data_IF_535362160001
#
_entry.id   IF_535362160001
#
_cell.length_a   1.000
_cell.length_b   1.000
_cell.length_c   1.000
_cell.angle_alpha   90.00
_cell.angle_beta   90.00
_cell.angle_gamma   90.00
#
_symmetry.space_group_name_H-M   'P 1'
#
loop_
_entity.id
_entity.type
_entity.pdbx_description
1 polymer ?
#
# COMPACT_ATOMS: atom_id res chain seq x y z
N UNK A 1 -5.11 37.30 5.37
CA UNK A 1 -4.70 36.19 6.09
C UNK A 1 -3.50 34.94 4.91
N UNK A 2 -2.18 35.37 4.69
CA UNK A 2 -1.45 35.31 3.30
C UNK A 2 -1.96 33.43 3.42
N UNK A 3 -2.35 32.53 3.17
CA UNK A 3 -3.04 31.41 2.42
C UNK A 3 -1.46 31.01 2.10
N UNK A 4 -1.08 30.17 3.13
CA UNK A 4 -0.45 29.20 3.53
C UNK A 4 -0.36 27.98 2.48
N UNK A 5 1.04 28.19 1.11
CA UNK A 5 0.86 27.03 0.23
C UNK A 5 1.08 25.97 1.22
N UNK A 6 0.31 25.04 0.70
CA UNK A 6 -0.18 23.81 1.28
C UNK A 6 0.64 22.87 0.14
N UNK A 7 0.82 22.97 -0.67
CA UNK A 7 1.96 22.84 -1.98
C UNK A 7 3.53 22.77 -1.21
N UNK A 8 4.98 21.76 -1.43
CA UNK A 8 5.61 21.17 -1.13
C UNK A 8 6.67 21.02 -2.65
N UNK A 9 7.54 21.61 -2.48
CA UNK A 9 8.34 21.70 -3.39
C UNK A 9 9.45 20.75 -2.98
N UNK A 10 9.83 19.58 -3.35
CA UNK A 10 10.50 18.57 -2.66
C UNK A 10 11.94 18.88 -3.84
N UNK A 11 12.23 19.36 -5.13
CA UNK A 11 12.99 19.63 -5.51
C UNK A 11 14.41 20.56 -4.92
N UNK A 12 14.00 21.11 -3.92
CA UNK A 12 14.66 22.57 -3.02
C UNK A 12 14.91 21.88 -1.35
N UNK A 13 15.73 22.64 -1.07
CA UNK A 13 16.39 22.26 0.44
C UNK A 13 17.41 20.84 0.46
N UNK A 14 17.63 20.38 1.97
CA UNK A 14 18.04 19.23 2.16
C UNK A 14 17.11 17.92 2.01
N UNK A 15 17.74 16.94 0.86
CA UNK A 15 16.66 15.60 1.56
C UNK A 15 16.12 14.79 1.99
N UNK A 16 17.50 14.82 3.19
CA UNK A 16 17.51 14.15 4.70
C UNK A 16 15.81 15.15 5.34
N UNK A 17 15.54 16.26 5.01
CA UNK A 17 14.79 16.97 6.41
C UNK A 17 13.50 16.46 4.72
N UNK A 18 13.80 16.85 3.67
CA UNK A 18 12.33 16.32 3.07
C UNK A 18 11.56 15.03 3.35
N UNK A 19 12.60 14.45 3.27
CA UNK A 19 11.95 12.83 3.26
C UNK A 19 11.23 13.20 4.82
N UNK A 20 12.07 12.80 5.60
CA UNK A 20 11.37 12.66 7.30
C UNK A 20 10.06 13.67 7.50
N UNK A 21 10.21 15.06 7.04
CA UNK A 21 9.21 15.55 7.01
C UNK A 21 7.65 15.11 6.36
N UNK A 22 8.21 14.61 5.50
CA UNK A 22 6.81 13.94 4.57
C UNK A 22 7.04 12.70 4.89
N UNK A 23 7.17 11.67 5.02
CA UNK A 23 7.23 10.15 6.07
C UNK A 23 6.91 10.38 6.98
N UNK A 24 7.14 11.17 8.07
CA UNK A 24 6.35 11.20 9.56
C UNK A 24 4.99 11.16 9.29
N UNK A 25 4.50 12.30 8.63
CA UNK A 25 2.85 12.03 8.49
C UNK A 25 2.33 10.82 8.00
N UNK A 26 2.87 10.28 7.08
CA UNK A 26 2.19 9.50 6.21
C UNK A 26 2.54 7.81 7.57
N UNK A 27 3.32 7.59 7.88
CA UNK A 27 3.50 6.79 8.89
C UNK A 27 2.71 6.99 9.79
N UNK A 28 2.04 8.03 10.05
CA UNK A 28 0.86 8.01 11.42
C UNK A 28 -0.01 7.72 10.12
N UNK A 29 -0.62 7.79 9.31
CA UNK A 29 -1.43 7.94 8.69
C UNK A 29 -1.96 5.90 9.10
N UNK A 30 -0.46 5.30 7.84
CA UNK A 30 -0.37 4.24 7.79
C UNK A 30 -0.94 3.52 9.54
N UNK A 31 -0.25 3.58 10.07
CA UNK A 31 -0.40 3.29 12.05
C UNK A 31 -1.80 3.23 12.15
N UNK A 32 -2.46 4.85 11.85
CA UNK A 32 -3.52 4.66 11.92
C UNK A 32 -4.81 3.86 11.02
N UNK A 33 -4.30 3.65 9.81
CA UNK A 33 -5.09 2.89 9.43
C UNK A 33 -4.50 0.77 9.86
N UNK A 34 -3.74 0.53 10.49
CA UNK A 34 -3.73 -0.55 11.32
C UNK A 34 -4.74 -0.68 12.14
N UNK A 35 -4.32 0.21 13.32
CA UNK A 35 -5.41 0.47 14.47
C UNK A 35 -6.48 -0.02 14.09
N UNK A 36 -7.14 1.15 12.95
CA UNK A 36 -8.34 0.69 12.31
C UNK A 36 -9.48 -0.99 12.04
N UNK A 37 -8.14 -0.81 11.37
CA UNK A 37 -8.35 -2.14 10.72
C UNK A 37 -8.36 -3.22 12.19
N UNK A 38 -7.73 -3.30 13.13
CA UNK A 38 -7.70 -3.95 14.20
C UNK A 38 -8.83 -3.81 14.74
N UNK A 39 -9.30 -2.60 15.17
CA UNK A 39 -10.58 -2.32 15.99
C UNK A 39 -11.85 -2.63 15.42
N UNK A 40 -11.65 -2.37 13.78
CA UNK A 40 -13.19 -2.79 13.35
C UNK A 40 -13.11 -5.13 13.23
N UNK A 41 -12.03 -5.60 13.20
CA UNK A 41 -12.27 -6.80 13.64
C UNK A 41 -12.27 -7.00 15.01
N UNK A 42 -12.20 -6.69 15.50
CA UNK A 42 -12.85 -6.63 17.38
C UNK A 42 -14.29 -6.34 17.20
N UNK A 43 -14.51 -5.64 16.90
CA UNK A 43 -15.85 -5.13 16.90
C UNK A 43 -16.73 -6.33 16.16
N UNK A 44 -16.41 -6.36 15.53
CA UNK A 44 -17.08 -7.52 14.43
C UNK A 44 -16.82 -8.87 14.80
N UNK A 45 -15.68 -9.54 15.73
CA UNK A 45 -15.66 -10.68 16.60
C UNK A 45 -16.29 -10.42 17.93
N UNK A 46 -16.24 -9.50 18.45
CA UNK A 46 -16.73 -8.91 19.90
C UNK A 46 -17.98 -8.76 19.92
N UNK A 47 -19.00 -8.46 19.21
CA UNK A 47 -20.29 -8.26 18.81
C UNK A 47 -20.74 -9.03 18.41
N UNK A 48 -20.37 -9.75 17.06
CA UNK A 48 -21.23 -10.73 16.18
C UNK A 48 -20.90 -12.19 16.29
N UNK A 49 -19.97 -12.44 16.75
CA UNK A 49 -19.28 -13.36 17.14
C UNK A 49 -18.61 -14.20 16.33
N UNK A 50 -18.05 -15.51 16.31
CA UNK A 50 -16.79 -16.20 15.91
C UNK A 50 -16.96 -16.39 14.65
N UNK A 51 -18.35 -17.10 14.13
CA UNK A 51 -19.08 -16.90 12.31
C UNK A 51 -18.68 -15.57 11.43
N UNK A 52 -19.20 -14.83 12.18
CA UNK A 52 -19.18 -13.25 11.72
C UNK A 52 -17.75 -13.06 10.98
N UNK A 53 -16.50 -13.30 12.53
CA UNK A 53 -15.08 -13.26 12.61
C UNK A 53 -14.85 -14.09 11.29
N UNK A 54 -15.00 -14.74 11.27
CA UNK A 54 -14.73 -15.47 10.07
C UNK A 54 -14.87 -15.63 8.77
N UNK A 55 -15.97 -14.82 8.83
CA UNK A 55 -16.77 -14.62 7.41
C UNK A 55 -15.76 -13.45 6.77
N UNK A 56 -15.95 -11.95 7.39
CA UNK A 56 -15.22 -11.02 7.40
C UNK A 56 -13.58 -11.18 6.89
N UNK A 57 -13.12 -12.32 8.32
CA UNK A 57 -11.68 -12.62 7.66
C UNK A 57 -10.92 -13.32 5.99
N UNK A 58 -12.29 -14.17 6.13
CA UNK A 58 -12.16 -14.98 5.11
C UNK A 58 -11.78 -13.79 3.60
N UNK A 59 -12.74 -12.96 3.55
CA UNK A 59 -12.83 -11.64 2.47
C UNK A 59 -11.87 -11.43 2.29
N UNK A 60 -10.93 -11.09 3.63
CA UNK A 60 -9.73 -10.19 3.53
C UNK A 60 -8.80 -10.72 2.16
N UNK A 61 -8.50 -11.29 1.89
CA UNK A 61 -7.34 -11.80 0.62
C UNK A 61 -7.58 -11.19 -0.26
N UNK A 62 -9.01 -11.54 -0.81
CA UNK A 62 -9.88 -10.83 -2.20
C UNK A 62 -10.15 -9.61 -1.89
N UNK A 63 -10.24 -8.66 -0.72
CA UNK A 63 -10.36 -7.42 -0.67
C UNK A 63 -8.79 -6.88 -0.72
N UNK A 64 -8.07 -7.52 -0.48
CA UNK A 64 -6.79 -6.83 -0.59
C UNK A 64 -6.18 -7.04 -2.22
N UNK A 65 -6.73 -7.99 -3.00
CA UNK A 65 -6.47 -8.11 -4.73
C UNK A 65 -6.90 -7.24 -5.23
N UNK A 66 -8.22 -6.88 -4.54
CA UNK A 66 -9.41 -5.72 -5.50
C UNK A 66 -9.04 -4.58 -5.47
N UNK A 67 -9.11 -4.23 -4.01
CA UNK A 67 -8.79 -2.71 -3.90
C UNK A 67 -7.28 -2.35 -3.84
N UNK A 68 -6.24 -3.48 -3.70
CA UNK A 68 -4.76 -3.36 -4.13
C UNK A 68 -4.44 -3.07 -5.31
N UNK A 69 -5.31 -3.39 -6.42
CA UNK A 69 -5.47 -3.17 -7.36
C UNK A 69 -5.72 -1.84 -7.96
N UNK A 70 -6.59 -0.99 -7.15
CA UNK A 70 -7.08 0.09 -7.24
C UNK A 70 -6.22 1.01 -6.43
N UNK A 71 -5.91 0.79 -5.63
CA UNK A 71 -4.96 1.97 -4.98
C UNK A 71 -3.68 2.00 -5.89
N UNK A 72 -2.97 0.61 -6.04
CA UNK A 72 -1.87 0.70 -7.10
C UNK A 72 -2.18 1.64 -8.61
N UNK A 73 -3.49 1.31 -9.47
CA UNK A 73 -3.72 2.72 -9.91
C UNK A 73 -3.91 4.17 -10.08
N UNK A 74 -4.33 4.12 -8.86
CA UNK A 74 -4.26 5.63 -8.44
C UNK A 74 -3.04 6.43 -7.80
N UNK A 75 -2.21 5.16 -7.26
CA UNK A 75 -0.80 5.79 -7.18
C UNK A 75 0.18 5.57 -8.25
N UNK A 76 0.16 4.91 -9.29
CA UNK A 76 0.97 5.11 -10.51
C UNK A 76 0.07 6.25 -11.48
N UNK A 77 -1.30 6.85 -11.08
CA UNK A 77 -1.21 7.77 -12.00
C UNK A 77 -0.96 9.32 -10.87
N UNK A 78 -0.90 9.30 -10.06
CA UNK A 78 0.13 10.41 -9.25
C UNK A 78 1.42 10.55 -9.58
N UNK A 79 2.09 9.44 -10.68
CA UNK A 79 3.47 9.51 -11.08
C UNK A 79 3.77 10.76 -11.98
N UNK A 80 2.89 10.94 -12.97
CA UNK A 80 3.09 11.57 -13.89
C UNK A 80 2.79 13.01 -13.38
N UNK A 81 1.67 13.47 -12.70
CA UNK A 81 1.43 14.18 -11.76
C UNK A 81 2.09 15.10 -10.86
N UNK A 82 3.63 13.94 -10.45
CA UNK A 82 4.62 14.71 -9.43
C UNK A 82 5.46 15.02 -10.44
N UNK A 83 5.51 14.15 -11.58
CA UNK A 83 6.66 14.80 -12.79
C UNK A 83 6.33 16.53 -13.29
N UNK A 84 4.79 16.56 -13.50
CA UNK A 84 4.92 17.94 -14.20
C UNK A 84 4.62 18.37 -13.00
N UNK A 85 4.44 18.48 -11.84
CA UNK A 85 4.54 19.72 -10.74
C UNK A 85 5.88 19.85 -10.77
N UNK A 86 7.26 18.93 -10.65
CA UNK A 86 7.90 19.15 -10.63
C UNK A 86 8.71 19.89 -11.29
N UNK A 87 8.15 19.71 -12.75
CA UNK A 87 8.64 20.30 -13.57
C UNK A 87 8.34 21.62 -13.85
N UNK A 88 7.38 22.00 -13.01
CA UNK A 88 6.53 23.51 -13.12
C UNK A 88 5.97 23.54 -14.31
N UNK A 89 5.06 23.00 -14.92
CA UNK A 89 4.04 22.58 -15.84
C UNK A 89 2.70 22.64 -15.58
N UNK A 90 2.26 23.95 -15.21
CA UNK A 90 1.09 23.80 -14.69
C UNK A 90 -0.16 23.03 -15.50
N UNK A 91 -0.06 23.35 -16.82
CA UNK A 91 -1.01 23.10 -17.90
C UNK A 91 -0.69 21.47 -17.99
N UNK A 92 0.08 21.03 -18.37
CA UNK A 92 0.71 19.80 -18.11
C UNK A 92 -0.06 18.43 -17.11
N UNK A 93 -0.13 19.21 -15.79
CA UNK A 93 0.04 18.88 -14.46
C UNK A 93 -1.63 18.54 -14.15
N UNK A 94 -2.28 19.45 -14.64
CA UNK A 94 -3.86 19.66 -14.44
C UNK A 94 -4.62 19.26 -15.36
N UNK A 95 -3.98 18.57 -16.61
CA UNK A 95 -4.25 17.43 -17.82
C UNK A 95 -4.23 16.48 -17.30
N UNK A 96 -3.21 15.93 -16.74
CA UNK A 96 -2.87 14.47 -16.28
C UNK A 96 -3.68 14.55 -15.14
N UNK A 97 -3.93 15.44 -13.98
CA UNK A 97 -5.14 15.25 -12.77
C UNK A 97 -6.24 15.14 -13.66
N UNK A 98 -6.85 15.76 -14.37
CA UNK A 98 -8.05 15.61 -14.97
C UNK A 98 -8.62 14.08 -15.88
N UNK A 99 -7.19 13.79 -16.76
CA UNK A 99 -7.51 12.38 -17.46
C UNK A 99 -7.59 11.39 -16.10
N UNK A 100 -6.96 11.55 -14.95
CA UNK A 100 -6.46 10.46 -13.88
C UNK A 100 -8.21 10.22 -13.24
N UNK A 101 -8.97 11.81 -12.82
CA UNK A 101 -10.24 11.87 -12.70
C UNK A 101 -11.37 10.79 -13.45
N UNK A 102 -11.07 10.95 -15.07
CA UNK A 102 -12.04 10.21 -16.15
C UNK A 102 -11.72 8.54 -16.12
N UNK A 103 -10.66 8.48 -15.70
CA UNK A 103 -10.20 6.75 -16.04
C UNK A 103 -10.11 5.66 -14.80
N UNK A 104 -9.84 6.95 -13.50
CA UNK A 104 -10.79 6.61 -12.08
C UNK A 104 -12.11 6.07 -12.22
N UNK A 105 -12.75 6.88 -12.97
CA UNK A 105 -14.59 7.06 -12.31
C UNK A 105 -14.70 5.80 -13.44
N UNK A 106 -14.27 5.40 -14.70
CA UNK A 106 -14.70 4.72 -15.14
C UNK A 106 -14.05 3.28 -14.97
N UNK A 107 -12.76 2.72 -14.53
CA UNK A 107 -12.06 1.72 -13.83
C UNK A 107 -13.16 1.80 -12.54
N UNK A 108 -13.19 2.62 -11.51
CA UNK A 108 -13.74 2.24 -9.85
C UNK A 108 -15.05 1.66 -10.22
N UNK A 109 -15.84 2.11 -11.51
CA UNK A 109 -17.27 1.68 -12.02
C UNK A 109 -17.45 0.23 -12.34
N UNK A 110 -16.57 0.01 -13.32
CA UNK A 110 -16.38 -1.12 -14.08
C UNK A 110 -15.86 -2.37 -13.15
N UNK A 111 -15.00 -1.80 -12.48
CA UNK A 111 -14.60 -3.03 -11.24
C UNK A 111 -15.34 -2.85 -9.94
N UNK A 112 -16.34 -2.02 -9.65
CA UNK A 112 -16.88 -1.93 -8.82
C UNK A 112 -18.42 -3.26 -8.84
N UNK A 113 -18.79 -2.74 -10.39
CA UNK A 113 -19.91 -3.71 -10.92
C UNK A 113 -19.20 -5.25 -10.99
N UNK A 114 -18.16 -5.44 -11.69
CA UNK A 114 -17.86 -6.76 -12.38
C UNK A 114 -17.19 -7.51 -10.66
N UNK A 115 -16.83 -6.96 -9.68
CA UNK A 115 -16.83 -7.42 -8.51
C UNK A 115 -17.82 -7.52 -7.60
N UNK A 116 -18.87 -6.63 -7.65
CA UNK A 116 -19.89 -6.37 -6.71
C UNK A 116 -20.98 -7.54 -7.07
N UNK A 117 -21.07 -7.80 -8.63
CA UNK A 117 -21.91 -8.51 -8.86
C UNK A 117 -21.71 -10.38 -8.98
N UNK A 118 -20.29 -10.54 -9.03
CA UNK A 118 -19.33 -11.46 -9.19
C UNK A 118 -19.14 -12.02 -7.64
N UNK A 119 -19.17 -11.04 -6.79
CA UNK A 119 -18.83 -11.57 -5.49
C UNK A 119 -18.76 -13.14 -4.94
N UNK A 120 -20.48 -13.68 -4.89
CA UNK A 120 -20.30 -15.16 -4.80
C UNK A 120 -19.65 -15.93 -5.78
N UNK A 121 -19.61 -15.62 -6.56
CA UNK A 121 -18.80 -16.75 -7.46
C UNK A 121 -17.09 -16.61 -7.46
N UNK A 122 -16.59 -15.31 -7.00
CA UNK A 122 -15.46 -15.35 -6.67
C UNK A 122 -14.89 -15.50 -5.32
N UNK A 123 -15.80 -15.71 -4.11
CA UNK A 123 -15.39 -16.38 -2.79
C UNK A 123 -15.89 -17.66 -2.95
N UNK A 124 -17.01 -18.48 -3.97
CA UNK A 124 -16.69 -20.06 -4.14
C UNK A 124 -15.40 -20.48 -4.24
N UNK A 125 -14.67 -19.48 -5.58
CA UNK A 125 -13.62 -19.68 -6.03
C UNK A 125 -12.37 -20.20 -4.82
N UNK A 126 -12.20 -19.17 -4.45
CA UNK A 126 -11.35 -19.43 -3.57
C UNK A 126 -11.59 -20.34 -1.88
N UNK A 127 -13.24 -21.12 -1.93
CA UNK A 127 -13.19 -22.25 -1.49
C UNK A 127 -13.71 -21.83 0.14
N UNK A 128 -14.42 -20.58 -0.20
CA UNK A 128 -14.91 -20.06 0.94
C UNK A 128 -15.94 -21.41 1.81
N UNK A 129 -16.31 -21.57 2.59
CA UNK A 129 -16.92 -22.75 3.55
C UNK A 129 -18.66 -22.11 3.41
N UNK A 130 -19.19 -23.20 2.68
CA UNK A 130 -21.07 -22.53 2.51
C UNK A 130 -21.56 -22.18 3.63
N UNK A 131 -20.73 -22.49 4.65
CA UNK A 131 -21.95 -21.77 6.08
C UNK A 131 -21.50 -20.13 6.22
N UNK A 132 -20.43 -19.92 5.86
CA UNK A 132 -20.24 -18.49 6.26
C UNK A 132 -20.38 -17.66 4.92
N UNK A 133 -20.70 -18.67 3.86
CA UNK A 133 -20.35 -17.94 2.49
C UNK A 133 -21.42 -17.08 2.76
N UNK A 134 -22.77 -16.99 3.26
CA UNK A 134 -24.29 -15.93 2.79
C UNK A 134 -23.64 -14.58 3.95
N UNK A 135 -22.80 -14.76 4.86
CA UNK A 135 -21.88 -13.80 5.56
C UNK A 135 -20.74 -13.05 4.86
N UNK A 136 -19.73 -14.00 4.53
CA UNK A 136 -18.70 -12.92 3.60
C UNK A 136 -19.17 -12.50 2.47
N UNK A 137 -20.06 -12.86 1.74
CA UNK A 137 -21.20 -12.10 0.53
C UNK A 137 -21.73 -10.82 1.21
N UNK A 138 -22.60 -10.78 2.29
CA UNK A 138 -22.88 -9.59 2.67
C UNK A 138 -21.97 -8.62 2.83
N UNK A 139 -21.15 -9.00 3.45
CA UNK A 139 -20.05 -7.87 4.03
C UNK A 139 -19.21 -7.14 2.67
N UNK A 140 -18.50 -8.55 1.70
CA UNK A 140 -17.51 -7.94 1.02
C UNK A 140 -18.55 -7.11 -0.42
N UNK A 141 -19.55 -7.84 -0.88
CA UNK A 141 -20.46 -7.24 -1.62
C UNK A 141 -20.72 -5.22 -1.89
N UNK A 142 -21.09 -4.85 -0.59
CA UNK A 142 -21.10 -3.35 -0.51
C UNK A 142 -20.25 -2.83 -0.34
N UNK A 143 -18.65 -3.33 0.07
CA UNK A 143 -17.44 -2.55 -0.29
C UNK A 143 -16.85 -2.73 -1.82
N UNK A 144 -17.25 -3.79 -2.57
CA UNK A 144 -17.40 -3.90 -3.62
C UNK A 144 -17.79 -2.71 -4.20
N UNK A 145 -19.20 -2.82 -4.59
CA UNK A 145 -19.90 -1.59 -5.14
C UNK A 145 -19.61 -0.43 -4.75
N UNK A 146 -18.68 -0.20 -3.61
CA UNK A 146 -18.39 0.91 -3.15
C UNK A 146 -17.10 1.21 -3.59
N UNK A 147 -15.79 0.54 -4.49
CA UNK A 147 -15.05 0.23 -5.04
C UNK A 147 -14.31 2.10 -5.61
N UNK A 148 -15.64 3.02 -6.35
CA UNK A 148 -15.66 4.07 -6.87
C UNK A 148 -15.61 5.02 -5.16
N UNK A 149 -15.93 4.91 -3.73
CA UNK A 149 -15.74 5.69 -2.87
C UNK A 149 -14.35 5.56 -2.91
N UNK A 150 -13.94 4.29 -2.73
CA UNK A 150 -12.28 4.21 -2.39
C UNK A 150 -11.76 4.60 -3.31
N UNK A 151 -11.53 4.88 -4.66
CA UNK A 151 -10.92 5.17 -5.29
C UNK A 151 -10.40 6.61 -5.32
N UNK A 152 -11.96 6.89 -4.96
CA UNK A 152 -12.13 8.77 -5.00
C UNK A 152 -11.19 9.37 -3.58
N UNK A 153 -11.00 8.24 -2.66
CA UNK A 153 -10.05 9.03 -1.54
C UNK A 153 -8.65 8.74 -2.12
N UNK A 154 -8.29 7.74 -2.75
CA UNK A 154 -7.10 7.47 -2.69
C UNK A 154 -6.33 8.45 -4.47
N UNK A 155 -7.40 8.51 -4.93
CA UNK A 155 -6.98 9.85 -5.89
C UNK A 155 -6.51 10.85 -5.12
N UNK A 156 -7.36 11.56 -4.74
CA UNK A 156 -7.48 12.84 -4.25
C UNK A 156 -6.06 12.83 -3.09
N UNK A 157 -6.16 11.63 -2.20
CA UNK A 157 -4.78 11.56 -1.76
C UNK A 157 -3.76 11.12 -2.50
N UNK A 158 -3.86 10.52 -3.33
CA UNK A 158 -2.39 10.62 -4.55
C UNK A 158 -2.30 11.77 -5.14
N UNK A 159 -3.05 12.91 -5.71
CA UNK A 159 -2.98 14.21 -6.20
C UNK A 159 -2.33 15.03 -5.10
N UNK A 160 -3.05 15.23 -4.04
CA UNK A 160 -1.87 15.88 -2.99
C UNK A 160 -0.63 15.85 -2.82
N UNK A 161 -0.55 14.40 -2.25
CA UNK A 161 1.04 13.68 -1.99
C UNK A 161 2.15 14.30 -2.96
N UNK A 162 1.46 14.00 -4.42
CA UNK A 162 1.94 14.64 -5.74
C UNK A 162 2.40 15.75 -5.57
N UNK A 163 2.12 16.76 -5.14
CA UNK A 163 2.06 17.98 -4.80
C UNK A 163 2.85 18.68 -3.64
N UNK A 164 3.03 17.64 -2.92
CA UNK A 164 3.95 17.67 -1.43
C UNK A 164 3.20 17.58 -0.39
N UNK A 165 2.06 17.36 -0.33
CA UNK A 165 0.78 17.90 0.79
C UNK A 165 0.93 16.18 1.19
N UNK A 166 1.62 15.94 2.16
CA UNK A 166 1.28 14.41 3.36
C UNK A 166 0.27 14.75 3.84
N UNK A 167 0.15 15.94 4.89
CA UNK A 167 -0.75 15.68 6.00
C UNK A 167 -2.31 15.14 5.64
N UNK A 168 -2.48 16.41 5.05
CA UNK A 168 -4.13 16.59 4.61
C UNK A 168 -4.41 14.99 4.27
N UNK A 169 -4.05 14.21 4.11
CA UNK A 169 -4.65 12.79 3.59
C UNK A 169 -4.29 11.88 4.66
N UNK A 170 -3.93 12.07 5.08
CA UNK A 170 -3.31 11.61 6.75
C UNK A 170 -4.60 12.17 7.63
N UNK A 171 -5.20 13.80 7.84
CA UNK A 171 -5.75 14.03 8.36
C UNK A 171 -7.41 13.30 8.78
N UNK A 172 -7.47 13.03 6.87
CA UNK A 172 -8.76 12.50 6.47
C UNK A 172 -9.24 10.59 6.65
N UNK A 173 -8.23 10.55 6.51
CA UNK A 173 -8.06 9.19 6.85
C UNK A 173 -8.31 8.84 8.78
N UNK A 174 -7.84 9.53 9.36
CA UNK A 174 -7.98 9.88 10.58
C UNK A 174 -9.25 9.94 10.93
N UNK A 175 -9.79 11.09 10.58
CA UNK A 175 -11.41 11.25 10.49
C UNK A 175 -12.44 10.03 10.42
N UNK A 176 -11.81 9.44 9.38
CA UNK A 176 -12.58 8.42 8.62
C UNK A 176 -12.73 7.15 9.36
N UNK A 177 -11.26 6.95 10.15
CA UNK A 177 -11.47 6.18 10.78
C UNK A 177 -12.05 6.18 12.61
N UNK A 178 -11.53 7.27 13.08
CA UNK A 178 -12.68 7.27 14.32
C UNK A 178 -13.87 7.50 13.95
N UNK A 179 -14.58 8.05 13.27
CA UNK A 179 -16.18 8.21 12.30
C UNK A 179 -16.41 6.51 12.20
N UNK A 180 -15.63 5.44 11.54
CA UNK A 180 -15.88 4.32 11.15
C UNK A 180 -16.17 3.20 12.35
N UNK A 181 -15.36 3.83 13.71
CA UNK A 181 -15.47 2.84 14.86
C UNK A 181 -17.13 3.21 15.22
N UNK A 182 -17.39 4.70 15.46
CA UNK A 182 -18.49 4.61 16.03
C UNK A 182 -19.67 4.55 15.18
N UNK A 183 -19.63 4.43 13.70
CA UNK A 183 -20.70 3.79 12.67
C UNK A 183 -20.51 2.66 12.99
N UNK A 184 -19.85 1.55 13.07
CA UNK A 184 -19.44 0.12 13.32
C UNK A 184 -20.59 -0.05 14.40
N UNK A 185 -20.48 0.19 16.12
CA UNK A 185 -21.14 -0.15 17.47
C UNK A 185 -22.72 0.81 16.45
N UNK A 186 -22.50 1.83 15.88
CA UNK A 186 -24.12 2.22 15.93
C UNK A 186 -24.92 1.17 14.64
N UNK A 187 -24.27 0.62 13.62
CA UNK A 187 -24.99 0.20 12.52
C UNK A 187 -25.23 -1.25 13.19
N UNK A 188 -23.93 -1.97 13.99
CA UNK A 188 -24.38 -3.35 14.37
C UNK A 188 -25.18 -3.72 15.92
N UNK A 189 -25.20 -2.75 16.96
CA UNK A 189 -25.89 -2.29 17.92
C UNK A 189 -26.69 -1.79 18.06
N UNK A 190 -26.84 -0.32 17.25
CA UNK A 190 -28.27 0.11 17.56
C UNK A 190 -29.17 -0.14 16.45
N UNK A 191 -28.53 -0.72 15.23
CA UNK A 191 -29.63 -1.00 13.81
C UNK A 191 -29.52 -2.50 14.03
N UNK A 192 -29.19 -3.07 14.48
CA UNK A 192 -28.92 -4.44 14.66
C UNK A 192 -28.38 -5.01 12.68
N UNK A 193 -27.79 -4.37 12.23
CA UNK A 193 -27.40 -4.68 10.81
C UNK A 193 -26.42 -5.84 10.50
N UNK A 194 -26.03 -6.55 11.47
CA UNK A 194 -25.04 -7.83 11.46
C UNK A 194 -23.57 -7.44 10.83
N UNK A 195 -22.98 -8.15 9.86
CA UNK A 195 -22.02 -8.00 9.10
C UNK A 195 -22.19 -6.76 8.22
N UNK A 196 -23.42 -6.41 7.53
CA UNK A 196 -23.49 -5.52 6.85
C UNK A 196 -23.23 -4.24 7.52
N UNK A 197 -23.52 -3.44 8.37
CA UNK A 197 -23.03 -3.02 9.17
C UNK A 197 -21.86 -2.26 9.15
N UNK A 198 -20.77 -3.09 9.26
CA UNK A 198 -19.47 -2.77 9.28
C UNK A 198 -19.12 -2.49 7.67
N UNK A 199 -19.49 -3.34 6.71
CA UNK A 199 -19.42 -2.77 5.75
C UNK A 199 -20.04 -1.72 5.12
N UNK A 200 -20.89 -1.24 5.90
CA UNK A 200 -22.01 0.18 5.36
C UNK A 200 -21.09 0.76 5.96
N UNK A 201 -20.41 0.63 7.22
CA UNK A 201 -19.63 2.14 8.40
C UNK A 201 -18.15 2.31 7.31
N UNK A 202 -17.43 1.40 6.79
CA UNK A 202 -16.36 1.45 6.15
C UNK A 202 -16.66 2.05 5.18
N UNK A 203 -18.12 1.83 4.30
CA UNK A 203 -17.97 2.74 2.77
C UNK A 203 -18.22 4.40 2.82
N UNK A 204 -19.35 4.29 4.07
CA UNK A 204 -19.64 5.83 4.63
C UNK A 204 -18.73 6.18 4.86
N UNK A 205 -17.63 6.07 5.99
CA UNK A 205 -16.28 6.32 6.52
C UNK A 205 -15.52 7.28 5.38
N UNK A 206 -15.25 5.96 4.43
CA UNK A 206 -14.10 6.29 3.09
C UNK A 206 -14.76 7.28 2.36
N UNK A 207 -16.29 7.22 1.35
CA UNK A 207 -17.01 8.60 1.06
C UNK A 207 -16.68 9.94 1.83
N UNK A 208 -17.14 10.06 3.47
CA UNK A 208 -16.46 11.31 4.07
C UNK A 208 -15.28 11.76 3.58
N UNK A 209 -14.11 10.74 3.85
CA UNK A 209 -12.85 11.41 3.68
C UNK A 209 -12.59 11.92 2.38
N UNK A 210 -13.27 11.03 1.05
CA UNK A 210 -12.80 11.03 -0.13
C UNK A 210 -13.32 12.71 -0.51
N UNK A 211 -14.82 12.83 0.02
CA UNK A 211 -15.38 14.18 -0.19
C UNK A 211 -14.80 15.47 0.80
N UNK A 212 -14.43 15.15 1.48
CA UNK A 212 -13.66 15.95 2.28
C UNK A 212 -12.03 16.42 1.72
N UNK A 213 -11.45 16.19 1.16
CA UNK A 213 -10.05 15.66 0.09
C UNK A 213 -10.47 16.26 -0.91
N UNK A 214 -11.56 15.75 -1.37
CA UNK A 214 -12.07 16.66 -2.69
C UNK A 214 -12.26 18.43 -2.45
N UNK A 215 -13.09 18.69 -0.95
CA UNK A 215 -13.58 19.84 -0.71
C UNK A 215 -11.86 20.52 -0.58
N UNK A 216 -10.85 19.87 0.14
CA UNK A 216 -9.71 20.77 0.64
C UNK A 216 -8.74 20.81 -0.55
N UNK A 217 -9.24 19.66 -1.86
CA UNK A 217 -8.22 19.88 -2.99
C UNK A 217 -9.29 21.28 -4.15
N UNK A 218 -10.09 21.56 -4.03
CA UNK A 218 -10.69 22.49 -4.38
C UNK A 218 -10.72 23.80 -3.95
N UNK A 219 -10.88 23.64 -2.54
CA UNK A 219 -10.58 25.22 -2.21
C UNK A 219 -9.34 25.59 -1.95
N UNK A 220 -8.08 24.82 -1.37
CA UNK A 220 -6.51 25.24 -1.04
C UNK A 220 -5.76 24.72 -2.42
N UNK A 221 -6.13 23.77 -3.03
CA UNK A 221 -4.90 23.72 -4.55
C UNK A 221 -5.50 24.54 -6.01
N UNK A 222 -4.83 25.66 -5.82
CA UNK A 222 -5.51 27.06 -6.42
C UNK A 222 -4.73 26.66 -7.62
N UNK A 223 -3.56 25.81 -7.83
CA UNK A 223 -2.89 25.54 -8.52
C UNK A 223 -3.87 24.77 -9.97
N UNK A 224 -4.66 23.65 -9.41
CA UNK A 224 -5.72 22.91 -9.94
C UNK A 224 -6.99 23.31 -10.00
N UNK A 225 -6.83 24.73 -10.32
CA UNK A 225 -8.30 24.99 -10.77
C UNK A 225 -7.98 24.80 -12.52
N UNK A 226 -9.31 24.20 -13.11
CA UNK A 226 -8.98 23.66 -14.55
C UNK A 226 -9.63 23.98 -15.36
N UNK A 227 -9.35 24.53 -16.32
CA UNK A 227 -9.50 24.91 -17.37
C UNK A 227 -10.19 24.30 -18.58
N UNK A 228 -11.07 25.77 -19.35
CA UNK A 228 -12.18 24.20 -19.89
C UNK A 228 -11.40 23.64 -21.25
N UNK A 229 -9.96 23.81 -21.61
CA UNK A 229 -9.23 22.81 -22.38
C UNK A 229 -8.73 22.04 -21.36
N UNK A 230 -8.15 22.06 -20.40
CA UNK A 230 -7.73 20.98 -19.22
C UNK A 230 -8.77 19.38 -19.84
N UNK A 231 -9.97 19.85 -19.69
CA UNK A 231 -11.19 18.67 -19.96
C UNK A 231 -11.18 17.71 -20.94
N UNK A 232 -11.03 18.42 -22.30
CA UNK A 232 -10.78 17.68 -23.68
C UNK A 232 -9.55 16.08 -23.34
N UNK A 233 -10.21 15.25 -23.52
CA UNK A 233 -9.60 14.33 -23.15
C UNK A 233 -8.48 13.86 -25.11
N UNK A 234 -7.83 13.52 -24.41
CA UNK A 234 -6.39 13.19 -25.62
C UNK A 234 -5.60 11.89 -25.30
N UNK A 235 -5.42 11.35 -25.98
CA UNK A 235 -4.83 9.84 -26.06
C UNK A 235 -3.43 9.65 -25.92
N UNK A 236 -2.87 10.50 -25.62
CA UNK A 236 -1.58 10.79 -25.24
C UNK A 236 -1.27 10.42 -23.30
N UNK A 237 -2.08 11.05 -22.83
CA UNK A 237 -2.23 11.57 -21.62
C UNK A 237 -3.00 10.06 -20.93
N UNK A 238 -4.00 9.59 -21.99
CA UNK A 238 -4.70 8.19 -21.45
C UNK A 238 -3.46 6.96 -21.37
N UNK A 239 -2.89 6.75 -22.17
CA UNK A 239 -1.76 6.17 -22.56
C UNK A 239 -0.95 6.46 -21.35
N UNK A 240 -0.23 7.12 -21.52
CA UNK A 240 0.67 7.37 -20.18
C UNK A 240 0.29 7.21 -19.08
N UNK A 241 -0.71 7.34 -18.41
CA UNK A 241 -1.49 7.18 -17.46
C UNK A 241 -2.09 5.53 -17.00
N UNK A 242 -2.64 4.92 -18.36
CA UNK A 242 -2.40 3.26 -18.50
C UNK A 242 -1.12 2.59 -18.39
N UNK A 243 0.10 3.27 -18.78
CA UNK A 243 1.56 2.34 -18.77
C UNK A 243 1.83 2.75 -17.19
N UNK A 244 1.13 3.87 -16.85
CA UNK A 244 2.11 3.48 -15.48
C UNK A 244 0.85 3.33 -14.38
N UNK A 245 -0.49 3.22 -14.47
CA UNK A 245 -1.29 2.85 -13.76
C UNK A 245 -1.66 1.06 -13.41
N UNK A 246 -1.54 0.79 -14.79
CA UNK A 246 -1.36 -0.70 -14.41
C UNK A 246 -0.92 -1.65 -13.94
N UNK A 247 0.58 -1.75 -14.56
CA UNK A 247 1.68 -2.60 -14.07
C UNK A 247 1.71 -2.15 -12.13
N UNK A 248 1.30 -0.56 -11.60
CA UNK A 248 1.71 -0.70 -10.79
C UNK A 248 0.28 -1.39 -9.57
N UNK A 249 -0.79 -1.23 -10.44
CA UNK A 249 -2.15 -1.79 -10.05
C UNK A 249 -2.08 -3.54 -9.94
N UNK A 250 -1.27 -3.78 -10.58
CA UNK A 250 -0.76 -5.69 -10.94
C UNK A 250 0.32 -5.86 -9.75
N UNK A 251 0.92 -4.96 -9.64
CA UNK A 251 2.56 -5.47 -8.46
C UNK A 251 1.29 -5.86 -7.47
N UNK A 252 0.48 -4.67 -6.82
CA UNK A 252 -0.27 -4.69 -5.71
C UNK A 252 -1.09 -6.51 -5.38
N UNK A 253 -1.46 -6.92 -6.49
CA UNK A 253 -2.34 -8.03 -6.87
C UNK A 253 -1.17 -9.36 -6.60
N UNK A 254 -0.32 -9.15 -7.77
CA UNK A 254 1.13 -10.28 -7.47
C UNK A 254 1.61 -10.30 -6.07
N UNK A 255 1.57 -9.18 -5.57
CA UNK A 255 2.02 -9.34 -3.92
C UNK A 255 0.84 -10.58 -3.86
N UNK A 256 -0.20 -10.27 -3.81
CA UNK A 256 -1.30 -10.28 -2.79
C UNK A 256 -1.66 -12.15 -3.18
N UNK A 257 -1.12 -12.43 -3.98
CA UNK A 257 -1.33 -13.79 -5.14
C UNK A 257 0.03 -14.56 -4.23
N UNK A 258 1.00 -14.06 -3.52
CA UNK A 258 2.59 -14.59 -3.21
C UNK A 258 2.30 -15.00 -1.42
N UNK A 259 1.46 -13.74 -0.99
CA UNK A 259 0.99 -13.94 0.20
C UNK A 259 0.18 -15.56 0.50
N UNK A 260 -0.71 -15.56 -0.35
CA UNK A 260 -2.01 -16.36 -0.26
C UNK A 260 -0.88 -17.72 -0.60
N UNK A 261 0.24 -17.70 -1.59
CA UNK A 261 0.74 -18.97 -1.79
C UNK A 261 1.56 -19.88 -0.62
N UNK A 262 2.16 -18.64 0.55
CA UNK A 262 2.64 -18.48 1.76
C UNK A 262 1.81 -19.32 2.46
N UNK A 263 0.78 -18.72 2.71
CA UNK A 263 -0.48 -19.12 3.59
C UNK A 263 -1.12 -20.34 3.29
N UNK A 264 -1.13 -20.74 1.97
CA UNK A 264 -1.27 -21.69 1.95
C UNK A 264 -0.39 -23.18 2.27
N UNK A 265 0.76 -22.96 1.76
CA UNK A 265 1.91 -23.86 2.49
C UNK A 265 1.91 -23.53 4.20
N UNK A 266 1.32 -23.08 4.50
CA UNK A 266 1.90 -22.92 5.82
C UNK A 266 0.58 -23.35 6.93
N UNK A 267 -0.80 -23.22 6.19
CA UNK A 267 -1.62 -24.60 6.50
C UNK A 267 -1.13 -25.41 6.41
N UNK A 268 -1.04 -26.25 5.50
CA UNK A 268 -0.06 -27.51 5.51
C UNK A 268 0.80 -28.19 6.63
N UNK A 269 1.33 -27.17 7.80
CA UNK A 269 2.19 -27.55 8.77
C UNK A 269 1.33 -28.12 9.77
N UNK A 270 0.01 -26.86 9.90
CA UNK A 270 -1.04 -27.27 11.26
C UNK A 270 -1.32 -26.09 12.31
N UNK A 271 -2.44 -25.79 12.67
CA UNK A 271 -3.06 -25.32 13.00
C UNK A 271 -2.04 -24.00 13.98
N UNK A 272 -1.04 -24.71 14.93
CA UNK A 272 -0.43 -23.81 15.30
C UNK A 272 0.66 -23.20 14.43
N UNK A 273 0.94 -23.65 13.67
CA UNK A 273 2.00 -22.65 12.63
C UNK A 273 1.33 -21.96 11.94
N UNK A 274 -0.16 -21.79 11.83
CA UNK A 274 -0.92 -20.82 11.39
C UNK A 274 -1.27 -19.91 12.08
N UNK A 275 -1.60 -20.26 13.48
CA UNK A 275 -1.83 -19.06 14.69
C UNK A 275 -0.50 -18.08 14.57
N UNK A 276 0.74 -18.79 14.93
CA UNK A 276 2.13 -18.17 15.07
C UNK A 276 2.18 -17.30 13.97
N UNK A 277 2.24 -17.71 12.38
CA UNK A 277 2.27 -17.05 11.44
C UNK A 277 1.26 -15.71 11.27
N UNK A 278 0.17 -15.88 11.86
CA UNK A 278 -0.77 -14.65 12.02
C UNK A 278 -1.01 -13.63 12.81
N UNK A 279 -0.66 -14.50 14.25
CA UNK A 279 -0.28 -13.27 15.08
C UNK A 279 1.25 -12.91 14.72
N UNK A 280 2.33 -13.50 14.70
CA UNK A 280 3.43 -12.57 14.18
C UNK A 280 3.40 -11.50 12.97
N UNK A 281 2.87 -11.72 12.16
CA UNK A 281 1.99 -11.27 10.43
C UNK A 281 0.93 -10.10 10.83
N UNK A 282 0.58 -10.07 11.79
CA UNK A 282 -0.26 -8.92 12.15
C UNK A 282 0.47 -7.96 13.25
N UNK A 283 2.07 -8.46 13.78
CA UNK A 283 2.48 -7.16 14.66
C UNK A 283 3.62 -6.75 13.69
N UNK A 284 3.79 -7.61 12.89
CA UNK A 284 5.32 -7.49 11.54
C UNK A 284 4.19 -5.98 10.66
N UNK A 285 3.26 -6.05 10.30
CA UNK A 285 2.31 -5.02 9.93
C UNK A 285 2.79 -3.50 10.06
N UNK A 286 2.84 -4.02 11.83
CA UNK A 286 3.30 -2.32 12.34
C UNK A 286 4.42 -1.35 12.13
N UNK A 287 5.51 -2.73 12.13
CA UNK A 287 6.97 -2.47 11.58
C UNK A 287 6.99 -2.01 10.26
N UNK A 288 6.01 -2.67 9.37
CA UNK A 288 6.25 -2.51 8.00
C UNK A 288 5.71 -1.01 7.43
N UNK A 289 4.63 -0.20 8.44
CA UNK A 289 4.29 0.76 8.34
C UNK A 289 5.56 1.85 7.76
N UNK A 290 6.75 1.69 8.41
CA UNK A 290 7.77 2.76 8.36
C UNK A 290 8.26 2.97 6.75
N UNK A 291 8.21 0.99 5.89
CA UNK A 291 8.68 1.17 5.14
C UNK A 291 7.74 1.73 3.80
N UNK A 292 6.49 1.53 4.10
CA UNK A 292 5.38 2.21 3.32
C UNK A 292 5.51 3.32 3.16
N UNK A 293 5.98 3.76 4.67
CA UNK A 293 5.99 5.57 4.21
C UNK A 293 7.17 6.47 3.33
N UNK A 294 8.05 5.67 3.95
CA UNK A 294 9.63 6.16 2.84
C UNK A 294 9.01 5.43 1.53
N UNK A 295 8.77 4.35 1.37
CA UNK A 295 8.10 4.08 0.30
C UNK A 295 7.62 4.88 -0.93
N UNK A 296 6.56 5.22 -0.56
CA UNK A 296 5.42 6.47 -0.91
C UNK A 296 5.97 7.53 -0.44
N UNK A 297 7.08 8.39 0.01
CA UNK A 297 8.04 9.35 -0.22
C UNK A 297 8.32 9.34 -1.31
N UNK A 298 9.32 8.39 -1.07
CA UNK A 298 10.45 8.11 -2.14
C UNK A 298 9.96 7.81 -4.19
N UNK A 299 8.77 7.68 -4.21
CA UNK A 299 7.92 8.11 -5.48
C UNK A 299 7.52 9.32 -5.58
N UNK A 300 7.50 9.83 -4.62
CA UNK A 300 7.05 11.45 -4.64
C UNK A 300 8.01 12.22 -5.35
N UNK A 301 9.13 12.14 -4.32
CA UNK A 301 10.46 12.71 -4.72
C UNK A 301 11.15 12.50 -5.72
N UNK A 302 11.26 11.08 -6.36
CA UNK A 302 12.11 11.04 -7.40
C UNK A 302 10.90 11.23 -8.74
N UNK A 303 9.38 11.46 -8.41
CA UNK A 303 8.57 11.84 -9.44
C UNK A 303 9.17 13.53 -9.36
N UNK A 304 8.90 14.03 -8.77
CA UNK A 304 9.03 15.79 -8.56
C UNK A 304 10.41 15.94 -9.21
N UNK A 305 11.46 15.39 -8.66
CA UNK A 305 13.18 16.01 -9.28
C UNK A 305 13.20 15.17 -10.66
N UNK A 306 12.22 14.06 -10.68
CA UNK A 306 12.67 13.60 -12.50
C UNK A 306 12.00 14.77 -13.67
N UNK A 307 10.65 15.71 -12.74
CA UNK A 307 10.23 16.38 -13.61
C UNK A 307 11.28 17.86 -13.70
N UNK A 308 11.61 18.19 -13.01
CA UNK A 308 12.88 19.04 -11.94
C UNK A 308 14.28 19.09 -12.91
N UNK A 309 14.36 17.73 -13.68
CA UNK A 309 15.36 17.24 -14.40
C UNK A 309 16.81 16.94 -13.23
N UNK A 310 16.30 16.90 -12.34
CA UNK A 310 17.45 16.70 -10.85
C UNK A 310 17.95 15.65 -10.68
N UNK A 311 18.25 14.79 -11.55
CA UNK A 311 18.88 13.30 -11.36
C UNK A 311 19.62 12.80 -10.12
N UNK A 312 20.85 14.36 -9.80
CA UNK A 312 21.40 13.92 -8.53
C UNK A 312 20.79 14.01 -7.24
N UNK A 313 19.86 14.59 -7.22
CA UNK A 313 18.94 14.39 -5.76
C UNK A 313 18.40 13.42 -5.49
N UNK A 314 17.84 12.73 -6.77
CA UNK A 314 17.26 11.21 -6.60
C UNK A 314 17.83 10.24 -5.74
N UNK A 315 19.58 10.34 -5.93
CA UNK A 315 20.35 9.25 -5.49
C UNK A 315 20.72 9.80 -4.20
N UNK A 316 20.86 11.18 -3.88
CA UNK A 316 20.81 12.12 -2.73
C UNK A 316 19.83 11.59 -1.98
N UNK A 317 18.31 11.38 -1.67
CA UNK A 317 17.11 10.99 -1.43
C UNK A 317 16.91 9.46 -1.06
N UNK A 318 17.66 8.97 -2.02
CA UNK A 318 17.67 7.18 -2.00
C UNK A 318 18.69 6.77 -0.97
N UNK A 319 19.93 7.73 -0.65
CA UNK A 319 20.79 7.48 0.29
C UNK A 319 20.48 7.79 1.62
N UNK A 320 19.75 8.87 1.97
CA UNK A 320 18.98 9.32 2.90
C UNK A 320 17.73 8.49 3.79
N UNK A 321 17.09 8.25 2.55
CA UNK A 321 15.81 7.01 3.02
C UNK A 321 16.49 5.69 3.55
N UNK A 322 17.53 5.51 2.76
CA UNK A 322 18.90 4.47 3.62
C UNK A 322 19.26 4.70 4.74
N UNK A 323 19.62 5.96 4.73
CA UNK A 323 20.43 5.82 6.21
C UNK A 323 19.24 6.13 7.38
N UNK A 324 17.95 6.45 6.71
CA UNK A 324 16.28 6.36 7.70
C UNK A 324 16.34 5.46 8.01
N UNK A 325 16.41 4.37 7.11
CA UNK A 325 15.63 2.97 7.14
C UNK A 325 16.60 2.17 7.81
N UNK A 326 17.90 2.01 7.17
CA UNK A 326 18.80 0.91 8.19
C UNK A 326 18.92 0.98 9.70
N UNK A 327 18.92 2.88 10.01
CA UNK A 327 18.52 3.01 11.17
C UNK A 327 17.37 2.33 12.25
N UNK A 328 16.58 2.95 11.39
CA UNK A 328 14.91 1.99 11.58
C UNK A 328 15.58 0.88 12.42
N UNK A 329 15.83 -0.08 10.88
CA UNK A 329 15.68 -1.96 10.93
C UNK A 329 16.74 -2.27 12.02
N UNK A 330 17.49 -1.64 12.61
CA UNK A 330 18.19 -1.71 13.86
C UNK A 330 17.03 -1.42 14.83
N UNK A 331 16.49 -0.26 15.63
CA UNK A 331 15.72 -0.61 15.67
C UNK A 331 14.67 -1.26 15.86
N UNK A 332 13.66 -1.65 15.19
CA UNK A 332 12.46 -2.09 14.87
C UNK A 332 13.24 -3.75 15.04
N UNK A 333 14.34 -4.07 15.45
CA UNK A 333 15.38 -5.79 15.53
C UNK A 333 15.06 -5.57 17.10
N UNK A 334 15.91 -4.63 17.66
CA UNK A 334 15.80 -4.21 19.10
C UNK A 334 14.53 -4.76 19.77
N UNK A 335 13.79 -3.70 19.15
CA UNK A 335 11.86 -3.60 19.85
C UNK A 335 11.21 -4.92 19.84
N UNK A 336 11.68 -5.65 18.50
CA UNK A 336 10.86 -7.63 18.15
C UNK A 336 12.05 -8.29 19.28
N UNK A 337 13.33 -7.90 19.70
CA UNK A 337 13.88 -8.57 20.33
C UNK A 337 13.63 -8.80 21.62
N UNK A 338 13.01 -7.57 22.45
CA UNK A 338 12.95 -7.53 24.07
C UNK A 338 11.33 -7.43 23.81
N UNK A 339 10.74 -7.08 22.90
CA UNK A 339 9.12 -6.75 23.43
C UNK A 339 8.11 -7.76 22.18
N UNK A 340 8.51 -8.96 21.32
CA UNK A 340 7.94 -9.27 20.51
C UNK A 340 7.43 -9.98 21.25
N UNK A 341 7.51 -10.99 22.39
CA UNK A 341 6.70 -12.12 22.70
C UNK A 341 5.67 -11.50 23.66
N UNK A 342 5.85 -10.75 24.32
CA UNK A 342 4.81 -9.90 25.31
C UNK A 342 3.72 -9.23 24.30
N UNK A 343 4.01 -8.23 23.26
CA UNK A 343 3.13 -8.05 21.87
C UNK A 343 2.63 -8.79 21.29
N UNK A 344 3.26 -10.11 20.87
CA UNK A 344 2.12 -11.12 20.08
C UNK A 344 1.30 -11.63 20.99
N UNK A 345 1.53 -11.48 22.77
CA UNK A 345 0.90 -12.70 23.74
C UNK A 345 -0.73 -11.98 23.88
N UNK A 346 -1.01 -10.52 23.19
CA UNK A 346 -1.79 -9.53 22.95
C UNK A 346 -3.06 -10.07 22.37
N UNK A 347 -2.25 -11.17 21.18
CA UNK A 347 -3.00 -11.39 19.92
C UNK A 347 -3.97 -12.57 19.87
N UNK A 348 -2.77 -13.58 21.14
CA UNK A 348 -3.38 -15.11 21.68
C UNK A 348 -4.33 -15.06 22.93
N UNK A 349 -5.62 -15.79 23.11
CA UNK A 349 -6.01 -16.09 23.95
C UNK A 349 -5.13 -16.63 25.33
N UNK A 350 -5.79 -15.96 26.45
CA UNK A 350 -5.01 -16.33 27.50
C UNK A 350 -5.58 -17.98 28.36
N UNK A 351 -6.40 -18.64 27.31
CA UNK A 351 -7.43 -19.66 27.60
C UNK A 351 -6.90 -21.35 27.17
N UNK A 352 -5.57 -20.52 26.29
CA UNK A 352 -4.93 -21.46 24.96
C UNK A 352 -4.21 -22.64 25.37
N UNK A 353 -4.38 -23.58 25.41
CA UNK A 353 -3.54 -25.03 25.74
C UNK A 353 -2.27 -24.58 25.29
N UNK A 354 -1.93 -24.28 23.76
CA UNK A 354 -0.62 -24.38 22.96
C UNK A 354 -0.49 -22.67 22.75
N UNK A 355 -0.72 -21.77 23.81
CA UNK A 355 -0.69 -20.63 23.76
C UNK A 355 1.15 -20.09 24.04
N UNK A 356 1.90 -20.30 24.82
CA UNK A 356 3.12 -20.71 25.03
C UNK A 356 4.10 -20.78 23.90
N UNK A 357 3.38 -21.84 23.06
CA UNK A 357 4.56 -22.83 21.97
C UNK A 357 3.91 -21.46 20.72
N UNK A 358 2.97 -21.17 20.38
CA UNK A 358 2.53 -19.99 19.22
C UNK A 358 3.18 -19.12 19.59
N UNK A 359 3.56 -18.38 21.10
CA UNK A 359 4.26 -17.11 21.41
C UNK A 359 5.60 -17.22 20.73
N UNK A 360 6.38 -18.25 21.31
CA UNK A 360 7.58 -18.67 20.69
C UNK A 360 7.83 -19.01 19.42
N UNK A 361 6.98 -20.01 18.40
CA UNK A 361 6.82 -19.90 16.97
C UNK A 361 6.64 -18.33 16.45
N UNK A 362 5.92 -17.00 16.88
CA UNK A 362 5.40 -16.13 16.24
C UNK A 362 6.54 -15.48 16.70
N UNK A 363 7.45 -15.32 17.45
CA UNK A 363 8.71 -14.66 18.07
C UNK A 363 9.66 -15.01 16.99
N UNK A 364 10.08 -16.06 16.77
CA UNK A 364 10.66 -16.92 15.76
C UNK A 364 10.73 -16.11 14.36
N UNK A 365 9.17 -16.54 14.01
CA UNK A 365 9.18 -15.62 12.97
C UNK A 365 9.43 -14.09 12.87
N UNK A 366 9.49 -13.35 13.74
CA UNK A 366 9.70 -11.97 13.83
C UNK A 366 10.90 -11.67 13.57
N UNK A 367 12.05 -12.81 14.81
CA UNK A 367 13.09 -12.13 15.03
C UNK A 367 13.71 -12.28 12.91
N UNK A 368 13.28 -13.53 12.72
CA UNK A 368 13.91 -13.80 11.54
C UNK A 368 13.74 -12.64 10.34
N UNK A 369 11.96 -12.38 10.53
CA UNK A 369 11.73 -11.29 9.31
C UNK A 369 12.90 -10.37 9.62
N UNK A 370 12.21 -9.53 10.90
CA UNK A 370 13.18 -8.43 11.55
C UNK A 370 15.39 -8.00 11.07
N UNK A 371 15.50 -9.24 10.84
CA UNK A 371 17.20 -9.76 10.87
C UNK A 371 17.00 -8.99 9.30
N UNK A 372 16.08 -9.48 8.70
CA UNK A 372 16.39 -9.62 6.76
C UNK A 372 15.45 -7.88 6.54
N UNK A 373 15.10 -6.83 7.52
CA UNK A 373 14.22 -6.21 7.12
C UNK A 373 14.96 -4.94 6.22
N UNK A 374 16.45 -4.93 6.12
CA UNK A 374 17.45 -4.58 5.66
C UNK A 374 17.17 -4.61 4.02
N UNK A 375 16.78 -5.74 3.49
CA UNK A 375 16.12 -6.46 1.96
C UNK A 375 15.42 -5.50 1.77
N UNK A 376 14.31 -5.82 2.89
CA UNK A 376 12.49 -5.64 2.74
C UNK A 376 12.33 -3.35 2.37
N UNK A 377 13.70 -3.07 3.25
CA UNK A 377 13.57 -1.60 3.33
C UNK A 377 14.13 -1.45 1.84
N UNK A 378 15.50 -1.71 0.99
CA UNK A 378 16.03 -1.64 0.20
C UNK A 378 14.58 -2.02 -1.09
N UNK A 379 13.92 -3.26 -1.08
CA UNK A 379 13.01 -3.63 -2.01
C UNK A 379 11.68 -2.44 -2.15
N UNK A 380 11.51 -2.11 -0.88
CA UNK A 380 10.27 -0.99 -0.62
C UNK A 380 10.84 0.26 -1.45
N UNK A 381 12.22 1.05 -0.94
CA UNK A 381 12.57 2.55 -1.29
C UNK A 381 13.14 2.48 -2.72
N UNK A 382 13.80 1.41 -3.34
CA UNK A 382 14.47 1.49 -4.55
C UNK A 382 13.22 1.01 -5.56
N UNK A 383 12.25 0.55 -5.52
CA UNK A 383 11.04 -0.13 -6.02
C UNK A 383 10.15 1.00 -6.36
N UNK A 384 9.86 2.00 -5.19
CA UNK A 384 9.11 3.51 -5.82
C UNK A 384 9.99 4.40 -6.14
N UNK A 385 11.52 4.36 -5.77
CA UNK A 385 12.30 5.47 -6.92
C UNK A 385 11.73 4.76 -7.64
N UNK A 386 12.19 3.65 -8.54
CA UNK A 386 11.98 3.33 -10.10
C UNK A 386 10.48 3.39 -10.66
N UNK A 387 9.46 3.63 -9.53
CA UNK A 387 8.27 3.96 -10.23
C UNK A 387 8.10 5.47 -10.26
N UNK A 388 8.71 6.03 -9.63
CA UNK A 388 8.43 7.79 -9.47
C UNK A 388 9.54 8.20 -10.48
N UNK A 389 10.22 6.99 -11.22
CA UNK A 389 10.95 7.64 -12.81
C UNK A 389 10.32 7.64 -13.29
N UNK A 390 9.08 6.65 -13.67
CA UNK A 390 8.54 6.69 -14.56
C UNK A 390 8.35 4.88 -15.23
N UNK A 391 9.25 4.02 -14.73
CA UNK A 391 9.18 2.52 -14.82
C UNK A 391 8.40 1.55 -14.25
N UNK A 392 6.93 1.88 -14.65
CA UNK A 392 6.52 1.31 -13.35
C UNK A 392 6.34 -0.60 -13.77
N UNK A 393 6.71 -0.53 -15.26
CA UNK A 393 6.93 -2.02 -15.41
C UNK A 393 7.64 -2.85 -14.95
N UNK A 394 8.76 -2.01 -14.51
CA UNK A 394 10.43 -2.81 -13.99
C UNK A 394 9.47 -3.26 -12.11
N UNK A 395 8.70 -2.15 -11.66
CA UNK A 395 8.19 -2.31 -10.02
C UNK A 395 7.52 -3.88 -10.24
N UNK A 396 6.73 -3.49 -11.31
CA UNK A 396 6.05 -5.01 -11.41
C UNK A 396 6.83 -5.95 -11.84
N UNK A 397 7.64 -6.29 -12.75
CA UNK A 397 8.26 -7.39 -12.71
C UNK A 397 9.45 -7.77 -11.03
N UNK A 398 9.99 -6.99 -10.76
CA UNK A 398 10.26 -7.01 -9.49
C UNK A 398 9.04 -8.02 -8.47
N UNK A 399 7.87 -7.43 -8.26
CA UNK A 399 6.67 -8.01 -7.72
C UNK A 399 6.50 -9.92 -8.21
N UNK A 400 6.79 -9.65 -9.41
CA UNK A 400 6.85 -11.42 -10.09
C UNK A 400 8.42 -12.15 -9.27
N UNK A 401 9.36 -11.70 -8.72
CA UNK A 401 10.35 -11.93 -8.52
C UNK A 401 10.38 -12.29 -7.36
N UNK A 402 9.37 -11.38 -6.15
CA UNK A 402 8.54 -11.89 -5.30
C UNK A 402 7.80 -12.97 -5.21
N UNK A 403 7.03 -13.14 -5.94
CA UNK A 403 5.99 -14.07 -6.51
C UNK A 403 6.99 -15.52 -6.17
N UNK A 404 7.87 -15.53 -7.48
CA UNK A 404 8.48 -16.69 -7.57
C UNK A 404 9.58 -17.48 -5.64
N UNK A 405 10.15 -15.59 -4.97
CA UNK A 405 10.66 -16.32 -4.39
C UNK A 405 9.63 -16.87 -3.21
N UNK A 406 9.12 -16.63 -3.14
CA UNK A 406 7.65 -17.25 -2.02
C UNK A 406 7.42 -18.46 -2.69
N UNK A 407 6.57 -18.80 -3.66
CA UNK A 407 6.55 -20.04 -3.80
C UNK A 407 7.69 -20.97 -4.23
N UNK A 408 9.00 -20.69 -4.80
CA UNK A 408 10.04 -21.39 -4.04
C UNK A 408 9.74 -22.02 -2.73
N UNK A 409 9.98 -21.04 -1.90
CA UNK A 409 10.25 -21.44 -0.55
C UNK A 409 8.57 -22.28 -0.27
N UNK A 410 7.39 -22.16 -0.56
CA UNK A 410 6.24 -22.27 0.11
C UNK A 410 6.24 -24.00 -0.63
N UNK A 411 6.81 -24.00 -2.01
CA UNK A 411 6.13 -25.32 -2.45
C UNK A 411 7.47 -26.27 -2.33
N UNK A 412 8.35 -25.50 -2.55
CA UNK A 412 9.34 -26.98 -2.52
C UNK A 412 10.38 -26.80 -1.17
N UNK A 413 10.58 -25.95 -0.32
CA UNK A 413 11.38 -25.78 0.97
C UNK A 413 10.35 -26.37 1.85
N UNK A 414 9.40 -25.43 2.20
CA UNK A 414 7.98 -25.80 3.30
C UNK A 414 7.83 -27.63 3.85
N UNK A 415 7.54 -28.57 2.53
CA UNK A 415 7.28 -29.60 2.58
C UNK A 415 8.64 -30.46 3.91
N UNK A 416 9.64 -30.45 3.33
CA UNK A 416 10.77 -30.77 4.12
C UNK A 416 11.52 -30.13 4.98
N UNK A 417 11.09 -28.53 5.45
CA UNK A 417 11.80 -28.48 6.41
C UNK A 417 10.70 -27.43 7.51
N UNK A 418 9.64 -27.79 6.79
CA UNK A 418 8.35 -27.74 8.16
C UNK A 418 8.21 -25.93 8.05
N UNK A 419 7.84 -25.30 9.44
CA UNK A 419 7.86 -24.14 9.69
C UNK A 419 9.12 -23.40 9.94
N UNK A 420 10.41 -23.26 10.09
CA UNK A 420 11.15 -22.98 9.95
C UNK A 420 11.78 -22.51 8.29
N UNK A 421 11.04 -22.85 7.58
CA UNK A 421 11.34 -22.98 5.71
C UNK A 421 10.11 -21.81 5.75
N UNK A 422 9.07 -21.82 6.09
CA UNK A 422 8.11 -20.82 6.28
C UNK A 422 8.37 -19.65 6.22
N UNK A 423 9.28 -19.21 7.59
CA UNK A 423 9.63 -17.90 8.37
C UNK A 423 10.65 -17.40 7.45
N UNK A 424 11.41 -17.81 6.28
CA UNK A 424 12.17 -17.11 5.30
C UNK A 424 11.40 -17.30 3.76
N UNK A 425 9.77 -17.65 3.85
CA UNK A 425 9.43 -16.92 2.59
C UNK A 425 9.35 -15.78 2.36
N UNK A 426 9.34 -15.05 3.11
CA UNK A 426 9.15 -13.65 2.62
C UNK A 426 11.00 -12.85 2.49
N UNK A 427 11.74 -13.16 3.65
CA UNK A 427 13.32 -13.02 3.72
C UNK A 427 13.49 -13.15 1.71
N UNK A 428 13.65 -14.44 1.59
CA UNK A 428 14.10 -15.19 0.36
C UNK A 428 13.16 -14.13 -0.64
N UNK A 429 11.99 -13.89 -1.07
CA UNK A 429 11.46 -12.93 -1.59
C UNK A 429 11.98 -11.56 -1.80
N UNK A 430 12.55 -11.31 -1.06
CA UNK A 430 13.09 -9.69 -0.58
C UNK A 430 14.49 -9.75 -1.24
N UNK A 431 15.27 -10.55 -0.85
CA UNK A 431 16.16 -10.65 -1.84
C UNK A 431 16.20 -10.97 -2.89
N UNK A 432 15.37 -11.99 -3.29
CA UNK A 432 15.27 -11.77 -5.03
C UNK A 432 14.65 -10.82 -5.38
N UNK A 433 13.95 -10.36 -4.91
CA UNK A 433 13.63 -8.65 -6.03
C UNK A 433 14.77 -7.66 -5.53
N UNK A 434 15.43 -7.51 -4.64
CA UNK A 434 16.84 -7.23 -4.49
C UNK A 434 17.87 -6.91 -5.62
N UNK A 435 18.05 -7.73 -5.90
CA UNK A 435 19.43 -8.75 -7.11
C UNK A 435 18.51 -8.23 -8.51
N UNK A 436 16.92 -7.74 -8.50
CA UNK A 436 16.54 -7.73 -9.84
C UNK A 436 15.99 -6.15 -9.62
N UNK A 437 16.03 -5.62 -8.65
CA UNK A 437 15.96 -4.28 -8.59
C UNK A 437 17.06 -3.01 -8.66
N UNK A 438 18.12 -3.54 -7.70
CA UNK A 438 18.99 -2.74 -7.58
C UNK A 438 20.37 -2.05 -9.00
N UNK A 439 20.27 -3.22 -9.82
CA UNK A 439 20.94 -2.94 -11.08
C UNK A 439 20.19 -2.77 -12.18
N UNK A 440 18.90 -2.92 -12.08
CA UNK A 440 17.56 -2.00 -12.65
C UNK A 440 17.25 -0.76 -12.51
N UNK A 441 17.97 -0.08 -11.15
CA UNK A 441 17.87 1.47 -10.54
C UNK A 441 19.12 1.70 -11.41
N UNK A 442 20.05 1.37 -11.42
CA UNK A 442 21.50 2.15 -12.22
C UNK A 442 20.79 2.16 -13.26
N UNK A 443 20.49 1.24 -13.89
CA UNK A 443 20.17 1.06 -15.49
C UNK A 443 19.15 2.51 -16.01
N UNK A 444 18.48 2.32 -15.15
CA UNK A 444 17.12 3.40 -15.29
C UNK A 444 17.80 5.01 -15.14
N UNK A 445 18.54 4.85 -14.38
CA UNK A 445 19.51 6.35 -13.96
C UNK A 445 20.37 6.89 -15.35
N UNK A 446 20.95 5.68 -15.54
CA UNK A 446 21.56 6.16 -16.78
C UNK A 446 20.75 5.98 -18.55
N UNK A 447 19.70 5.76 -18.27
CA UNK A 447 18.85 5.85 -19.41
C UNK A 447 18.52 7.46 -19.64
N UNK A 448 17.75 7.82 -18.25
CA UNK A 448 17.18 9.26 -17.85
C UNK A 448 18.13 10.03 -18.15
N UNK A 449 19.70 9.77 -17.76
CA UNK A 449 20.58 11.17 -17.92
C UNK A 449 20.68 11.25 -19.28
N UNK A 450 20.30 9.97 -20.18
CA UNK A 450 21.19 10.42 -21.78
C UNK A 450 20.39 10.92 -22.15
N UNK A 451 18.64 10.36 -21.52
CA UNK A 451 17.58 11.32 -22.62
C UNK A 451 17.58 12.59 -22.12
N UNK A 452 17.89 12.90 -20.69
CA UNK A 452 17.76 14.65 -20.40
C UNK A 452 19.18 15.12 -20.50
N UNK A 453 20.12 14.35 -20.86
CA UNK A 453 21.73 15.42 -21.18
C UNK A 453 22.27 15.13 -21.83
N UNK A 454 21.77 14.70 -23.19
CA UNK A 454 22.75 13.88 -24.29
C UNK A 454 24.13 14.89 -24.54
N UNK A 455 24.14 16.29 -24.40
CA UNK A 455 25.40 16.45 -24.94
C UNK A 455 26.36 15.94 -23.80
N UNK A 456 26.22 16.22 -21.93
CA UNK A 456 26.99 15.17 -21.60
C UNK A 456 27.87 14.01 -21.43
N UNK A 457 26.68 13.00 -22.62
CA UNK A 457 27.25 11.54 -22.43
C UNK A 457 27.77 11.83 -23.61
N UNK A 458 27.89 12.32 -24.45
CA UNK A 458 28.34 12.58 -25.83
C UNK A 458 30.01 12.89 -25.53
N UNK A 459 30.63 13.67 -24.75
CA UNK A 459 31.83 13.92 -23.84
C UNK A 459 32.03 13.30 -22.91
N UNK A 460 31.43 12.22 -22.33
CA UNK A 460 32.36 11.52 -21.32
C UNK A 460 32.76 9.68 -22.22
N UNK A 461 32.31 9.57 -23.56
CA UNK A 461 32.58 9.12 -24.02
C UNK A 461 33.74 8.83 -25.16
N UNK A 462 34.19 10.53 -25.10
CA UNK A 462 35.92 10.49 -25.79
C UNK A 462 36.56 10.70 -24.57
#
# INVERSE_FOLDING_TARGET
MAQKNVTRDMTQGSPLKLILTFSLPLLGGFLFQQLYSFMDTMVVGGVLGTEALAAVGDTGSLNFLINGFCMGICSGFAIPIAQAFGAKDETEMRRYVMHSVYLCAVISVLMGLLTGFFAPQLLRMLNTPEDILPLSVAYIQPVFFAIPVTVLYNMCGGVMRSLGDSKTPVIAITIAALLNIVLDYTFILAFHMGVEGAAWATVISQLISGLWCLLVIRKRFTILKMQPEDKRIRAPFVRRLLAMGIPFGLQYSITAIGSLTVTYAVNGIGTIAVAAVTAGGKLSMFFCCVFDALASTMATFAGQNVGAKRLDRINQGLKASSIIGCIYCVLAFVAIYFFGKPLVGLFISQDSADRQLVIDMAQQFLIINSVLYIPLLFVNIVRFSIQGLGYTMIAMIAGLMELVGRAVVAMLLVPSLGYDAACFANPVAWILADLFLIPCYFTCIRKLQKRLYPEKTAASSK
#
